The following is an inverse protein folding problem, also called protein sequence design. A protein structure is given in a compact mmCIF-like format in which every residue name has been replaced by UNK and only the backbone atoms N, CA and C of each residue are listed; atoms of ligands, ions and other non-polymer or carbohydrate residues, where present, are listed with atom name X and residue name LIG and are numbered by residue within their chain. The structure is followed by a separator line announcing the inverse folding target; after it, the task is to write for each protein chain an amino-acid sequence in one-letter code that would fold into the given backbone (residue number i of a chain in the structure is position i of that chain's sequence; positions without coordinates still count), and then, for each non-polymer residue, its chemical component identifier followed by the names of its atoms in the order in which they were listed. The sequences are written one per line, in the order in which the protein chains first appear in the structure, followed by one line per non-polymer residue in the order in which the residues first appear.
data_IF_202672367320
#
_entry.id   IF_202672367320
#
_cell.length_a   1.000
_cell.length_b   1.000
_cell.length_c   1.000
_cell.angle_alpha   90.00
_cell.angle_beta   90.00
_cell.angle_gamma   90.00
#
_symmetry.space_group_name_H-M   'P 1'
#
loop_
_entity.id
_entity.type
_entity.pdbx_description
1 polymer ?
#
# COMPACT_ATOMS: atom_id res chain seq x y z
N UNK A 1 18.02 13.44 12.83
CA UNK A 1 18.28 11.67 11.84
C UNK A 1 18.04 10.91 12.71
N UNK A 2 17.56 10.06 13.47
CA UNK A 2 16.84 8.99 14.37
C UNK A 2 16.90 7.37 13.79
N UNK A 3 17.06 7.26 12.33
CA UNK A 3 17.18 6.02 12.03
C UNK A 3 18.30 5.84 11.22
N UNK A 4 19.44 5.01 11.69
CA UNK A 4 20.47 3.89 11.56
C UNK A 4 19.79 3.08 10.85
N UNK A 5 20.31 3.10 9.66
CA UNK A 5 19.52 1.72 8.86
C UNK A 5 20.66 0.60 9.84
N UNK A 6 19.74 0.02 9.63
CA UNK A 6 20.64 -1.75 10.33
C UNK A 6 20.51 -2.75 9.39
N UNK A 7 21.32 -2.89 8.51
CA UNK A 7 21.55 -3.33 7.45
C UNK A 7 21.32 -4.83 7.22
N UNK A 8 21.94 -4.94 8.47
CA UNK A 8 22.19 -6.40 8.62
C UNK A 8 20.77 -7.06 9.08
N UNK A 9 19.85 -6.67 9.98
CA UNK A 9 18.47 -6.87 10.15
C UNK A 9 17.57 -7.00 9.22
N UNK A 10 17.05 -8.12 8.49
CA UNK A 10 15.77 -8.20 8.18
C UNK A 10 14.74 -8.43 9.07
N UNK A 11 13.77 -7.30 8.80
CA UNK A 11 12.45 -7.49 9.56
C UNK A 11 11.19 -7.80 8.60
N UNK A 12 10.87 -8.96 8.29
CA UNK A 12 9.62 -8.79 7.57
C UNK A 12 8.02 -8.59 8.49
N UNK A 13 7.41 -8.45 7.60
CA UNK A 13 6.01 -8.58 8.10
C UNK A 13 5.72 -9.72 9.13
N UNK A 14 6.05 -10.77 8.95
CA UNK A 14 5.33 -11.78 10.06
C UNK A 14 6.73 -12.05 10.90
N UNK A 15 7.93 -11.07 11.44
CA UNK A 15 8.50 -10.80 12.14
C UNK A 15 8.17 -10.08 13.27
N UNK A 16 7.18 -8.69 12.88
CA UNK A 16 6.40 -8.20 13.56
C UNK A 16 5.44 -8.77 14.19
N UNK A 17 4.89 -9.74 13.32
CA UNK A 17 3.69 -10.49 13.79
C UNK A 17 3.86 -11.62 15.32
N UNK A 18 5.23 -12.37 15.11
CA UNK A 18 5.67 -12.61 15.85
C UNK A 18 6.18 -11.64 17.05
N UNK A 19 6.79 -11.06 16.99
CA UNK A 19 6.89 -10.22 18.15
C UNK A 19 5.46 -9.85 18.96
N UNK A 20 4.37 -9.45 18.33
CA UNK A 20 3.47 -9.18 18.77
C UNK A 20 2.86 -10.18 19.51
N UNK A 21 2.91 -11.59 18.64
CA UNK A 21 2.32 -12.94 19.64
C UNK A 21 3.09 -13.40 20.95
N UNK A 22 4.36 -12.59 20.87
CA UNK A 22 5.34 -13.03 21.95
C UNK A 22 5.45 -11.72 23.01
N UNK A 23 4.08 -10.66 22.80
CA UNK A 23 3.98 -9.86 24.27
C UNK A 23 5.23 -8.76 24.57
N UNK A 24 6.23 -9.39 23.57
CA UNK A 24 7.18 -7.93 23.04
C UNK A 24 6.44 -6.40 23.48
N UNK A 25 6.79 -5.81 24.48
CA UNK A 25 5.67 -4.34 24.89
C UNK A 25 5.91 -3.56 23.62
N UNK A 26 6.96 -2.95 23.61
CA UNK A 26 7.45 -2.19 22.09
C UNK A 26 6.63 -2.48 20.83
N UNK A 27 6.54 -3.77 20.40
CA UNK A 27 5.41 -4.18 19.11
C UNK A 27 4.00 -4.41 19.52
N UNK A 28 3.56 -4.52 21.13
CA UNK A 28 2.58 -5.53 21.66
C UNK A 28 1.65 -3.87 22.08
N UNK A 29 2.53 -3.02 22.15
CA UNK A 29 1.56 -1.97 23.06
C UNK A 29 2.27 -0.52 22.91
N UNK A 30 3.41 -0.35 22.56
CA UNK A 30 3.86 0.73 22.63
C UNK A 30 4.31 1.49 21.18
N UNK A 31 4.67 0.87 20.27
CA UNK A 31 4.49 1.12 18.69
C UNK A 31 3.54 0.40 17.68
N UNK A 32 3.58 1.52 16.92
CA UNK A 32 2.18 1.00 15.78
C UNK A 32 3.16 1.13 14.47
N UNK A 33 2.67 -0.30 14.23
CA UNK A 33 3.15 -1.61 13.12
C UNK A 33 1.85 -0.79 11.79
N UNK A 34 2.73 -0.21 10.74
CA UNK A 34 1.88 -0.12 9.69
C UNK A 34 2.41 -1.53 8.73
N UNK A 35 1.08 -2.26 8.31
CA UNK A 35 1.50 -3.45 7.24
C UNK A 35 0.87 -3.14 6.16
N UNK A 36 1.51 -3.75 5.09
CA UNK A 36 0.81 -3.88 3.90
C UNK A 36 -0.67 -4.60 3.90
N UNK A 37 -1.54 -4.26 2.96
CA UNK A 37 -2.83 -4.65 2.79
C UNK A 37 -2.87 -5.98 2.76
N UNK A 38 -2.07 -7.36 1.61
CA UNK A 38 -2.12 -8.36 1.91
C UNK A 38 -1.51 -9.59 3.28
N UNK A 39 -0.81 -8.77 3.88
CA UNK A 39 -1.01 -9.04 6.06
C UNK A 39 -2.19 -9.44 6.11
N UNK A 40 -3.50 -9.34 5.83
CA UNK A 40 -4.84 -9.41 6.30
C UNK A 40 -5.05 -10.73 6.53
N UNK A 41 -4.53 -11.35 5.71
CA UNK A 41 -4.70 -12.91 5.70
C UNK A 41 -3.38 -13.60 6.72
N UNK A 42 -2.65 -12.88 7.34
CA UNK A 42 -1.53 -13.54 8.18
C UNK A 42 -2.24 -13.36 9.87
N UNK A 43 -2.86 -11.76 9.67
CA UNK A 43 -3.42 -11.22 11.21
C UNK A 43 -5.01 -12.48 11.03
N UNK A 44 -5.06 -12.47 9.93
CA UNK A 44 -6.24 -13.47 10.40
C UNK A 44 -7.76 -12.39 11.25
N UNK A 45 -8.54 -12.80 12.35
CA UNK A 45 -9.46 -12.48 12.90
C UNK A 45 -8.89 -11.32 14.20
N UNK A 46 -7.21 -11.73 14.36
CA UNK A 46 -6.74 -11.05 15.16
C UNK A 46 -7.43 -9.66 15.65
N UNK A 47 -7.48 -8.79 16.79
CA UNK A 47 -7.38 -7.61 16.58
C UNK A 47 -6.28 -6.89 17.18
N UNK A 48 -5.40 -6.82 16.88
CA UNK A 48 -3.77 -6.32 17.49
C UNK A 48 -3.78 -4.96 17.21
N UNK A 49 -3.73 -4.62 18.41
CA UNK A 49 -4.15 -2.95 18.74
C UNK A 49 -3.08 -2.17 18.29
N UNK A 50 -2.30 -2.57 18.11
CA UNK A 50 -1.16 -1.74 17.61
C UNK A 50 -0.33 -1.87 15.93
N UNK A 51 -1.43 -2.62 15.51
CA UNK A 51 -1.25 -2.79 13.74
C UNK A 51 -2.17 -2.27 13.13
N UNK A 52 -1.53 -1.48 12.27
CA UNK A 52 -2.80 -1.09 11.17
C UNK A 52 -2.28 -1.45 9.58
N UNK A 53 -3.68 -1.48 8.90
CA UNK A 53 -3.47 -2.36 7.43
C UNK A 53 -3.17 -0.77 6.40
N UNK A 54 -1.91 -0.59 5.33
CA UNK A 54 -2.27 -0.09 4.13
C UNK A 54 -3.85 -0.49 3.58
N UNK A 55 -4.56 1.31 3.11
CA UNK A 55 -5.55 0.91 2.11
C UNK A 55 -5.42 -0.28 1.11
N UNK A 56 -6.36 -0.50 1.05
CA UNK A 56 -6.45 -1.55 -0.30
C UNK A 56 -6.60 -3.02 -0.21
N UNK A 57 -6.30 -4.04 -0.95
CA UNK A 57 -7.13 -5.42 -0.88
C UNK A 57 -5.80 -6.29 -1.54
N UNK A 58 -5.05 -5.51 -2.68
CA UNK A 58 -3.81 -6.21 -3.15
C UNK A 58 -2.50 -5.22 -2.87
N UNK A 59 -1.65 -6.26 -2.83
CA UNK A 59 -0.32 -6.07 -2.54
C UNK A 59 0.32 -4.89 -3.73
N UNK A 60 1.29 -3.90 -3.13
CA UNK A 60 1.01 -3.18 -3.43
C UNK A 60 1.58 -2.11 -5.32
N UNK A 61 2.35 -3.37 -5.73
CA UNK A 61 2.83 -3.74 -7.24
C UNK A 61 2.02 -3.88 -8.13
N UNK A 62 0.75 -5.32 -7.31
CA UNK A 62 -0.89 -5.22 -7.70
C UNK A 62 -1.73 -4.54 -7.81
N UNK A 63 -1.81 -3.45 -6.81
CA UNK A 63 -2.90 -2.70 -6.63
C UNK A 63 -3.09 -1.77 -7.53
N UNK A 64 -1.47 -0.57 -7.98
CA UNK A 64 -0.88 0.26 -8.62
C UNK A 64 -0.65 -0.12 -9.92
N UNK A 65 -0.59 -1.63 -10.39
CA UNK A 65 -1.08 -2.11 -11.49
C UNK A 65 -1.97 -1.71 -12.31
N UNK A 66 -3.18 -2.33 -11.30
CA UNK A 66 -4.50 -2.45 -11.21
C UNK A 66 -5.01 -1.11 -11.49
N UNK A 67 -4.76 -0.02 -10.87
CA UNK A 67 -5.22 1.43 -11.23
C UNK A 67 -4.74 2.01 -11.82
N UNK A 68 -3.62 2.26 -12.13
CA UNK A 68 -3.08 2.29 -13.98
C UNK A 68 -3.68 1.98 -14.87
N UNK A 69 -3.80 0.81 -15.17
CA UNK A 69 -4.81 -0.14 -15.99
C UNK A 69 -5.86 0.47 -16.09
N UNK A 70 -6.69 0.84 -15.27
CA UNK A 70 -8.50 1.00 -15.03
C UNK A 70 -8.21 2.66 -15.51
N UNK A 71 -7.27 3.54 -15.65
CA UNK A 71 -7.58 5.09 -15.94
C UNK A 71 -7.61 5.02 -17.49
N UNK A 72 -8.49 6.03 -17.71
CA UNK A 72 -8.84 5.71 -19.01
C UNK A 72 -7.87 6.64 -19.85
N UNK A 73 -7.85 6.47 -20.95
CA UNK A 73 -6.19 6.63 -21.89
C UNK A 73 -6.31 8.76 -22.36
N UNK A 74 -7.23 9.21 -22.20
CA UNK A 74 -7.60 10.57 -21.81
C UNK A 74 -7.28 11.41 -20.41
N UNK A 75 -7.24 10.51 -19.27
CA UNK A 75 -6.66 10.76 -18.00
C UNK A 75 -5.77 11.62 -18.06
N UNK A 76 -5.63 12.51 -17.04
CA UNK A 76 -4.72 13.72 -16.38
C UNK A 76 -3.08 13.66 -16.05
N UNK A 77 -3.39 11.95 -15.67
CA UNK A 77 -2.10 11.49 -15.18
C UNK A 77 -1.31 11.07 -16.02
N UNK A 78 -1.87 10.48 -17.58
CA UNK A 78 -0.76 10.17 -18.91
C UNK A 78 -0.32 11.69 -19.28
N UNK A 79 -0.83 12.96 -19.13
CA UNK A 79 -0.86 13.94 -19.55
C UNK A 79 0.72 14.66 -18.88
N UNK A 80 1.62 14.21 -18.71
CA UNK A 80 2.85 14.90 -17.93
C UNK A 80 4.16 14.83 -18.80
N UNK A 81 5.05 15.95 -17.77
CA UNK A 81 6.38 16.30 -18.18
C UNK A 81 7.59 14.98 -18.41
N UNK A 82 7.29 14.13 -18.00
CA UNK A 82 8.32 12.86 -18.58
C UNK A 82 8.05 11.94 -19.78
N UNK A 83 6.56 12.50 -19.99
CA UNK A 83 6.48 11.91 -21.65
C UNK A 83 6.15 10.03 -20.81
N UNK A 84 5.58 10.16 -19.79
CA UNK A 84 5.08 8.89 -19.15
C UNK A 84 3.64 8.59 -19.80
N UNK A 85 3.24 8.29 -20.75
CA UNK A 85 1.86 8.30 -21.75
C UNK A 85 1.56 6.76 -21.26
N UNK A 86 -0.17 6.53 -21.22
CA UNK A 86 -0.86 5.08 -21.31
C UNK A 86 0.32 4.28 -22.38
N UNK A 87 0.55 4.23 -23.47
CA UNK A 87 1.51 4.05 -24.45
C UNK A 87 2.32 3.27 -23.89
N UNK A 88 3.39 4.03 -23.30
CA UNK A 88 4.65 3.89 -22.53
C UNK A 88 4.43 2.44 -20.82
N UNK A 89 3.21 2.91 -20.39
CA UNK A 89 2.55 1.96 -19.40
C UNK A 89 2.54 0.63 -19.67
N UNK A 90 1.95 0.73 -21.12
CA UNK A 90 0.92 -0.46 -21.41
C UNK A 90 2.97 -1.40 -22.23
N UNK A 91 3.36 -0.61 -22.80
CA UNK A 91 4.65 -1.57 -22.91
C UNK A 91 5.48 -1.73 -21.94
N UNK A 92 5.95 -0.95 -20.88
CA UNK A 92 6.30 -1.26 -19.17
C UNK A 92 5.88 -2.07 -19.02
N UNK A 93 4.05 -2.60 -18.72
CA UNK A 93 3.40 -3.22 -18.13
C UNK A 93 3.30 -5.15 -19.07
N UNK A 94 3.87 -4.87 -20.40
CA UNK A 94 3.14 -5.75 -21.23
C UNK A 94 3.30 -7.65 -20.86
N UNK A 95 4.48 -7.29 -19.90
CA UNK A 95 4.76 -8.80 -19.39
C UNK A 95 3.98 -9.62 -18.18
N UNK A 96 3.14 -8.37 -17.33
CA UNK A 96 1.55 -8.65 -16.81
C UNK A 96 0.48 -8.64 -17.25
N UNK A 97 0.31 -8.25 -18.67
CA UNK A 97 -0.70 -8.16 -19.53
C UNK A 97 -0.86 -9.32 -20.41
N UNK A 98 0.20 -9.92 -20.73
CA UNK A 98 0.54 -10.96 -21.57
C UNK A 98 0.62 -11.94 -20.69
N UNK A 99 0.88 -12.00 -19.45
CA UNK A 99 0.95 -13.29 -19.03
C UNK A 99 -0.27 -13.65 -18.39
N UNK A 100 -0.81 -12.63 -17.59
CA UNK A 100 -2.36 -13.00 -17.05
C UNK A 100 -3.57 -12.66 -17.78
N UNK A 101 -3.45 -12.84 -19.14
CA UNK A 101 -4.33 -12.51 -20.28
C UNK A 101 -5.41 -11.28 -20.00
N UNK A 102 -4.94 -10.16 -19.88
CA UNK A 102 -5.55 -9.00 -20.10
C UNK A 102 -5.95 -8.34 -20.90
N UNK A 103 -7.52 -8.32 -20.39
CA UNK A 103 -8.16 -8.14 -22.28
C UNK A 103 -9.31 -6.85 -21.88
N UNK A 104 -9.46 -5.82 -22.85
CA UNK A 104 -10.06 -4.88 -22.61
C UNK A 104 -9.81 -3.68 -21.71
N UNK A 105 -10.61 -2.56 -21.29
CA UNK A 105 -10.11 -1.73 -20.37
C UNK A 105 -9.74 -1.52 -19.23
N UNK A 106 -10.92 -2.52 -18.44
CA UNK A 106 -10.76 -2.55 -17.03
C UNK A 106 -10.35 -4.26 -16.53
N UNK A 107 -9.59 -3.69 -15.47
CA UNK A 107 -9.25 -5.29 -14.87
C UNK A 107 -9.69 -5.55 -13.47
N UNK A 108 -9.81 -6.21 -13.31
CA UNK A 108 -9.85 -7.21 -11.60
C UNK A 108 -8.54 -8.35 -11.14
N UNK A 109 -7.41 -7.47 -11.10
CA UNK A 109 -6.36 -8.41 -10.95
C UNK A 109 -6.48 -9.55 -9.66
N UNK A 110 -7.56 -8.96 -9.10
CA UNK A 110 -8.03 -10.24 -8.06
C UNK A 110 -8.77 -11.58 -8.67
N UNK A 111 -9.34 -11.42 -9.30
CA UNK A 111 -10.21 -11.94 -10.43
C UNK A 111 -9.31 -12.73 -11.47
N UNK A 112 -8.74 -12.15 -12.09
CA UNK A 112 -7.30 -12.69 -13.02
C UNK A 112 -6.17 -13.35 -12.29
N UNK A 113 -5.60 -13.44 -10.85
CA UNK A 113 -4.91 -13.87 -10.09
C UNK A 113 -6.04 -15.18 -9.80
N UNK A 114 -7.19 -15.77 -9.49
CA UNK A 114 -7.89 -16.58 -9.14
C UNK A 114 -7.98 -17.79 -10.56
N UNK A 115 -8.19 -16.83 -11.76
CA UNK A 115 -7.90 -17.69 -12.59
C UNK A 115 -7.12 -18.35 -13.44
N UNK A 116 -5.42 -17.80 -12.86
CA UNK A 116 -4.52 -17.81 -13.44
C UNK A 116 -4.08 -19.23 -13.37
N UNK A 117 -3.64 -20.11 -14.22
CA UNK A 117 -3.41 -21.17 -14.46
C UNK A 117 -1.73 -21.51 -14.58
N UNK A 118 -0.87 -20.39 -14.91
CA UNK A 118 0.54 -20.09 -15.64
C UNK A 118 1.07 -20.95 -14.47
N UNK A 119 2.90 -21.05 -14.79
CA UNK A 119 3.70 -21.38 -14.16
C UNK A 119 4.57 -20.39 -13.37
N UNK A 120 4.29 -19.25 -13.57
CA UNK A 120 5.10 -17.96 -13.01
C UNK A 120 4.46 -17.77 -12.00
N UNK A 121 4.86 -17.43 -10.95
CA UNK A 121 4.69 -17.08 -9.62
C UNK A 121 4.18 -15.67 -9.83
N UNK A 122 2.67 -15.00 -9.45
CA UNK A 122 2.59 -13.67 -9.87
C UNK A 122 2.90 -12.88 -9.33
N UNK A 123 3.36 -12.84 -7.95
CA UNK A 123 3.78 -11.79 -7.27
C UNK A 123 5.54 -11.61 -8.34
N UNK A 124 5.94 -12.46 -8.69
CA UNK A 124 7.68 -11.99 -9.59
C UNK A 124 7.41 -11.24 -10.16
N UNK A 125 6.23 -11.12 -11.00
CA UNK A 125 5.95 -11.17 -12.24
C UNK A 125 5.62 -9.45 -12.30
N UNK A 126 4.28 -8.84 -11.41
CA UNK A 126 4.01 -7.93 -10.64
C UNK A 126 5.47 -7.54 -10.00
N UNK A 127 6.35 -7.69 -9.22
CA UNK A 127 7.65 -6.76 -8.99
C UNK A 127 8.88 -6.78 -10.05
N UNK A 128 8.95 -7.28 -11.27
CA UNK A 128 9.29 -7.11 -12.26
C UNK A 128 8.70 -5.85 -13.09
N UNK A 129 7.69 -5.70 -13.20
CA UNK A 129 6.84 -4.71 -13.37
C UNK A 129 7.21 -3.26 -13.27
N UNK A 130 7.02 -3.34 -11.18
CA UNK A 130 7.33 -2.85 -10.28
C UNK A 130 8.43 -1.79 -10.34
N UNK A 131 9.68 -2.68 -10.27
CA UNK A 131 11.09 -2.45 -10.77
C UNK A 131 11.46 -1.91 -12.01
N UNK A 132 10.69 -1.97 -12.84
CA UNK A 132 10.78 -1.41 -14.11
C UNK A 132 11.61 0.01 -14.20
N UNK A 133 12.39 0.09 -15.10
CA UNK A 133 13.40 1.25 -14.98
C UNK A 133 12.92 2.76 -15.37
N UNK A 134 11.60 2.61 -16.20
CA UNK A 134 10.97 3.48 -16.71
C UNK A 134 9.34 3.85 -15.42
N UNK A 135 9.16 2.95 -14.81
CA UNK A 135 8.37 2.72 -13.81
C UNK A 135 9.03 3.09 -12.45
N UNK A 136 9.78 3.16 -12.11
CA UNK A 136 10.33 3.85 -11.08
C UNK A 136 10.75 5.21 -11.81
N UNK A 137 11.02 6.33 -12.45
CA UNK A 137 11.09 7.51 -12.53
C UNK A 137 10.12 8.24 -12.04
N UNK A 138 8.85 7.60 -12.30
CA UNK A 138 7.15 7.92 -12.26
C UNK A 138 7.15 7.93 -10.77
N UNK A 139 7.19 6.70 -10.28
CA UNK A 139 7.42 6.10 -8.70
C UNK A 139 8.24 7.27 -7.80
N UNK A 140 9.56 7.76 -8.05
CA UNK A 140 10.12 8.63 -7.76
C UNK A 140 10.26 9.87 -7.45
N UNK A 141 9.00 10.20 -8.26
CA UNK A 141 8.76 11.89 -8.82
C UNK A 141 7.52 11.89 -7.30
N UNK A 142 7.85 12.07 -6.50
CA UNK A 142 7.08 12.20 -5.11
C UNK A 142 6.39 13.49 -4.66
N UNK A 143 7.84 14.44 -5.57
CA UNK A 143 6.83 15.64 -5.29
C UNK A 143 6.39 16.38 -6.36
N UNK A 144 6.34 15.96 -7.95
CA UNK A 144 5.71 16.85 -8.89
C UNK A 144 4.99 15.42 -9.61
N UNK A 145 4.01 16.22 -9.89
CA UNK A 145 2.84 15.60 -11.41
C UNK A 145 3.74 14.73 -12.30
N UNK A 146 3.74 13.69 -12.51
CA UNK A 146 2.87 12.73 -12.18
C UNK A 146 3.04 11.59 -11.33
N UNK A 147 2.78 11.08 -10.16
CA UNK A 147 2.98 10.47 -9.05
C UNK A 147 1.70 9.03 -8.98
N UNK A 148 2.04 7.68 -9.47
CA UNK A 148 0.89 6.85 -8.99
C UNK A 148 0.12 6.66 -7.87
N UNK A 149 1.11 6.66 -7.11
CA UNK A 149 0.56 7.01 -5.94
C UNK A 149 -0.59 7.45 -5.24
N UNK A 150 0.28 9.22 -5.58
CA UNK A 150 -0.35 10.38 -5.47
C UNK A 150 -1.77 10.35 -5.89
N UNK A 151 -2.09 9.74 -7.45
CA UNK A 151 -3.23 10.12 -8.10
C UNK A 151 -4.02 8.69 -7.76
N UNK A 152 -3.52 7.38 -7.14
CA UNK A 152 -4.14 6.55 -6.84
C UNK A 152 -5.15 7.10 -5.25
N UNK A 153 -4.43 8.32 -4.12
CA UNK A 153 -4.75 9.02 -2.98
C UNK A 153 -5.86 9.50 -3.39
N UNK A 154 -5.89 10.37 -4.86
CA UNK A 154 -6.45 11.26 -5.29
C UNK A 154 -8.27 10.73 -5.20
N UNK A 155 -7.96 9.28 -5.98
CA UNK A 155 -9.34 8.42 -6.44
C UNK A 155 -9.73 7.71 -5.57
N UNK A 156 -9.32 7.54 -4.53
CA UNK A 156 -9.33 6.54 -3.42
C UNK A 156 -9.86 6.88 -1.87
N UNK A 157 -10.49 8.24 -2.01
CA UNK A 157 -10.72 9.12 -1.02
C UNK A 157 -10.99 7.86 0.15
N UNK A 158 -12.22 7.22 0.13
CA UNK A 158 -13.04 6.32 0.88
C UNK A 158 -12.08 5.26 1.81
N UNK A 159 -11.06 4.70 1.17
CA UNK A 159 -9.99 3.74 1.42
C UNK A 159 -9.33 4.60 2.32
N UNK A 160 -8.57 5.46 2.06
CA UNK A 160 -7.50 6.70 2.19
C UNK A 160 -8.29 7.06 3.93
N UNK A 161 -9.42 7.51 3.88
CA UNK A 161 -10.17 7.87 5.15
C UNK A 161 -10.03 7.12 6.36
N UNK A 162 -10.68 5.42 5.73
CA UNK A 162 -10.83 4.30 6.56
C UNK A 162 -9.18 4.12 7.17
N UNK A 163 -8.35 4.34 6.33
CA UNK A 163 -6.88 4.01 7.20
C UNK A 163 -6.37 4.60 8.49
N UNK A 164 -6.87 6.49 7.76
CA UNK A 164 -6.72 7.70 8.69
C UNK A 164 -7.27 7.10 10.04
N UNK A 165 -8.45 6.71 10.23
CA UNK A 165 -9.22 6.57 11.23
C UNK A 165 -8.76 5.50 12.00
N UNK A 166 -8.62 4.36 11.21
CA UNK A 166 -7.83 2.99 11.88
C UNK A 166 -7.13 3.65 12.59
N UNK A 167 -5.70 4.61 11.91
CA UNK A 167 -4.36 5.29 12.30
C UNK A 167 -4.62 5.60 13.36
N UNK A 168 -5.53 6.71 13.73
CA UNK A 168 -6.10 7.45 15.03
C UNK A 168 -6.16 6.98 16.04
N UNK A 169 -7.04 5.81 15.82
CA UNK A 169 -7.73 4.95 17.16
C UNK A 169 -6.34 4.09 17.46
N UNK A 170 -5.15 3.56 16.56
CA UNK A 170 -3.82 2.95 16.87
C UNK A 170 -3.36 3.75 17.63
N UNK A 171 -3.43 5.25 17.14
CA UNK A 171 -2.16 6.10 18.26
C UNK A 171 -3.04 6.11 19.15
N UNK A 172 -4.25 6.47 19.57
CA UNK A 172 -5.05 7.16 21.08
C UNK A 172 -4.90 5.66 21.58
N UNK A 173 -5.16 4.67 21.18
CA UNK A 173 -4.72 3.10 21.91
C UNK A 173 -3.54 3.09 22.44
N UNK A 174 -2.42 3.17 21.73
CA UNK A 174 -1.23 3.32 22.38
C UNK A 174 -0.71 4.37 22.98
N UNK A 175 -1.19 5.61 22.82
CA UNK A 175 -0.96 6.21 23.92
C UNK A 175 -1.82 6.59 25.30
N UNK A 176 -2.69 6.15 25.66
CA UNK A 176 -3.92 5.76 26.05
C UNK A 176 -3.02 4.54 27.02
N UNK A 177 -3.06 3.51 26.66
CA UNK A 177 -2.80 1.65 26.92
C UNK A 177 -1.05 1.86 27.01
N UNK A 178 0.03 1.96 26.56
CA UNK A 178 1.08 2.27 26.32
C UNK A 178 2.03 3.19 27.12
N UNK A 179 1.65 4.16 27.17
CA UNK A 179 2.52 5.38 27.66
C UNK A 179 1.59 6.31 28.87
N UNK A 180 -0.12 5.92 29.19
CA UNK A 180 -0.38 6.31 30.33
C UNK A 180 -0.96 7.47 30.06
N UNK A 181 -1.72 7.96 28.61
CA UNK A 181 -1.71 9.40 28.58
C UNK A 181 -3.05 9.75 28.46
N UNK A 182 -3.53 10.77 29.34
CA UNK A 182 -4.88 10.82 30.03
C UNK A 182 -5.90 11.21 28.36
N UNK A 183 -7.15 10.00 28.68
CA UNK A 183 -7.90 10.15 27.27
C UNK A 183 -8.21 12.25 27.01
N UNK A 184 -8.29 12.58 28.20
CA UNK A 184 -9.34 14.23 27.77
C UNK A 184 -7.90 15.31 26.78
N UNK A 185 -6.88 14.51 26.90
CA UNK A 185 -5.24 14.92 26.12
C UNK A 185 -5.55 14.85 24.81
N UNK A 186 -6.42 13.53 24.65
CA UNK A 186 -5.93 12.64 23.42
C UNK A 186 -7.14 13.45 22.31
N UNK A 187 -8.49 13.90 22.81
CA UNK A 187 -9.41 14.63 21.93
C UNK A 187 -8.70 15.60 21.22
N UNK A 188 -7.60 16.28 21.29
CA UNK A 188 -7.45 17.17 20.35
C UNK A 188 -7.00 16.16 18.76
N UNK A 189 -6.56 15.09 19.22
CA UNK A 189 -5.75 14.43 18.17
C UNK A 189 -6.71 13.80 17.02
N UNK A 190 -7.37 14.69 16.45
CA UNK A 190 -7.76 14.33 15.46
C UNK A 190 -7.42 13.77 13.62
N UNK A 191 -7.64 12.94 12.93
CA UNK A 191 -7.38 12.88 11.65
C UNK A 191 -7.84 14.08 10.63
N UNK A 192 -7.01 14.20 9.97
CA UNK A 192 -7.69 15.03 8.73
C UNK A 192 -8.16 14.22 7.69
N UNK A 193 -9.49 14.05 7.49
CA UNK A 193 -10.10 13.53 6.79
C UNK A 193 -10.00 14.23 5.42
N UNK A 194 -9.68 13.46 3.90
CA UNK A 194 -9.46 13.93 2.75
C UNK A 194 -11.19 14.33 2.80
N UNK A 195 -10.91 15.28 1.33
CA UNK A 195 -12.09 15.96 1.09
C UNK A 195 -11.99 15.63 -0.72
N UNK A 196 -13.30 15.33 -0.43
CA UNK A 196 -13.72 14.67 -2.24
C UNK A 196 -13.75 16.06 -3.06
#
# INVERSE_FOLDING_TARGET
KFTASLPSITLGCSNYLQLIDKNVPEFSERSIICLDSDAAQQIGRKKLKTVVLLPGCLPPDQLIFEHLYNLPANDSFWQNGLQFTRDVFTNVAAEVIREFSITGEHVDVKACLAAYTGDKKPREVFKRFYKDAEFQKIVASVTKSPNPWKHWIENNIDACNDFLQKFELAIRGVMSGGYAIDVSKLAALKANLKRA
#
